data_IF_960450014792
#
_entry.id   IF_960450014792
#
_cell.length_a   1.000
_cell.length_b   1.000
_cell.length_c   1.000
_cell.angle_alpha   90.00
_cell.angle_beta   90.00
_cell.angle_gamma   90.00
#
_symmetry.space_group_name_H-M   'P 1'
#
loop_
_entity.id
_entity.type
_entity.pdbx_description
1 polymer ?
#
# COMPACT_ATOMS: atom_id res chain seq x y z
N UNK A 1 6.47 -2.84 -6.80
CA UNK A 1 5.43 -2.66 -7.42
C UNK A 1 4.87 -3.70 -8.76
N UNK A 2 5.39 -2.81 -9.91
CA UNK A 2 5.58 -3.32 -11.36
C UNK A 2 5.61 -4.76 -11.46
N UNK A 3 7.18 -5.21 -10.75
CA UNK A 3 7.64 -6.12 -11.09
C UNK A 3 6.90 -7.72 -10.85
N UNK A 4 5.92 -7.24 -9.38
CA UNK A 4 5.27 -8.22 -8.75
C UNK A 4 3.94 -8.49 -9.53
N UNK A 5 3.26 -7.28 -10.17
CA UNK A 5 2.54 -6.99 -10.92
C UNK A 5 2.49 -8.07 -11.71
N UNK A 6 3.32 -7.64 -13.25
CA UNK A 6 3.80 -8.47 -14.05
C UNK A 6 3.66 -9.88 -13.87
N UNK A 7 4.36 -10.16 -13.04
CA UNK A 7 4.88 -11.73 -12.23
C UNK A 7 3.57 -12.05 -11.68
N UNK A 8 2.95 -11.39 -11.21
CA UNK A 8 1.72 -12.30 -10.68
C UNK A 8 0.92 -12.24 -11.54
N UNK A 9 0.10 -11.37 -12.60
CA UNK A 9 -0.58 -11.83 -13.85
C UNK A 9 0.21 -12.63 -14.83
N UNK A 10 1.09 -12.50 -14.99
CA UNK A 10 1.93 -13.45 -16.53
C UNK A 10 1.86 -14.98 -15.78
N UNK A 11 2.21 -14.92 -14.92
CA UNK A 11 2.37 -16.35 -14.13
C UNK A 11 0.78 -17.11 -13.57
N UNK A 12 -0.04 -16.80 -13.59
CA UNK A 12 -1.13 -16.56 -12.95
C UNK A 12 -1.60 -16.90 -11.72
N UNK A 13 -0.70 -16.27 -10.82
CA UNK A 13 -0.58 -16.67 -9.19
C UNK A 13 -1.47 -15.56 -8.44
N UNK A 14 -2.45 -16.96 -8.53
CA UNK A 14 -3.88 -16.19 -7.38
C UNK A 14 -3.28 -16.77 -5.74
N UNK A 15 -2.98 -15.15 -5.45
CA UNK A 15 -2.66 -14.61 -3.67
C UNK A 15 -4.34 -14.72 -3.03
N UNK A 16 -4.41 -15.17 -1.93
CA UNK A 16 -5.38 -14.89 -1.53
C UNK A 16 -6.03 -12.94 -1.23
N UNK A 17 -6.65 -12.46 -1.76
CA UNK A 17 -7.32 -11.39 -1.75
C UNK A 17 -7.51 -10.57 -0.48
N UNK A 18 -8.03 -11.99 0.55
CA UNK A 18 -7.89 -10.96 2.32
C UNK A 18 -6.68 -11.30 2.65
N UNK A 19 -5.88 -11.94 2.48
CA UNK A 19 -4.46 -11.52 2.70
C UNK A 19 -3.12 -10.70 2.69
N UNK A 20 -3.43 -10.16 0.75
CA UNK A 20 -2.89 -9.09 0.54
C UNK A 20 -3.24 -7.80 1.31
N UNK A 21 -4.91 -7.64 1.42
CA UNK A 21 -5.11 -6.61 1.25
C UNK A 21 -5.06 -6.44 3.14
N UNK A 22 -4.83 -7.62 3.99
CA UNK A 22 -4.43 -7.51 5.24
C UNK A 22 -2.97 -6.94 5.16
N UNK A 23 -2.31 -7.43 4.90
CA UNK A 23 -1.04 -6.67 4.45
C UNK A 23 -0.35 -5.37 4.54
N UNK A 24 -1.34 -5.21 3.09
CA UNK A 24 -1.91 -3.14 2.24
C UNK A 24 -1.86 -2.34 3.68
N UNK A 25 -2.99 -3.20 4.74
CA UNK A 25 -3.97 -2.31 5.72
C UNK A 25 -2.48 -2.53 7.06
N UNK A 26 -1.66 -3.45 7.03
CA UNK A 26 -0.45 -3.25 7.59
C UNK A 26 0.73 -2.94 7.81
N UNK A 27 0.64 -2.29 6.21
CA UNK A 27 1.55 -1.53 5.51
C UNK A 27 1.46 -0.14 6.24
N UNK A 28 0.33 0.49 6.02
CA UNK A 28 -0.10 2.28 6.66
C UNK A 28 0.10 2.17 7.85
N UNK A 29 -0.51 0.83 8.60
CA UNK A 29 -0.06 1.27 10.12
C UNK A 29 1.09 1.47 10.18
N UNK A 30 2.08 0.50 9.69
CA UNK A 30 3.47 0.68 10.19
C UNK A 30 3.87 1.71 9.43
N UNK A 31 3.92 2.31 8.38
CA UNK A 31 4.32 3.64 8.28
C UNK A 31 4.09 4.88 9.11
N UNK A 32 2.40 4.88 9.81
CA UNK A 32 2.22 5.71 10.39
C UNK A 32 2.87 5.39 12.05
N UNK A 33 2.85 4.44 11.91
CA UNK A 33 3.96 4.33 13.53
C UNK A 33 5.27 4.81 12.95
N UNK A 34 5.63 4.55 12.10
CA UNK A 34 7.30 5.29 11.78
C UNK A 34 7.48 6.74 11.66
N UNK A 35 6.42 6.77 11.13
CA UNK A 35 6.26 8.66 10.78
C UNK A 35 6.11 9.49 11.95
N UNK A 36 5.29 8.80 13.05
CA UNK A 36 5.20 9.12 14.55
C UNK A 36 6.56 9.12 15.24
N UNK A 37 7.55 8.78 14.73
CA UNK A 37 8.47 8.18 15.74
C UNK A 37 8.66 7.24 16.65
N UNK A 38 7.50 6.33 16.51
CA UNK A 38 7.05 5.39 17.03
C UNK A 38 8.05 4.39 17.43
N UNK A 39 8.87 3.68 16.61
CA UNK A 39 10.08 2.88 16.72
C UNK A 39 11.17 3.45 17.57
N UNK A 40 11.58 4.52 17.69
CA UNK A 40 12.38 5.47 18.28
C UNK A 40 12.22 5.63 19.52
N UNK A 41 10.67 5.53 20.12
CA UNK A 41 10.48 6.28 20.88
C UNK A 41 10.29 4.72 22.16
N UNK A 42 9.94 4.03 21.25
CA UNK A 42 9.83 2.20 21.90
C UNK A 42 10.65 1.86 22.10
N UNK A 43 11.53 1.46 21.04
CA UNK A 43 12.67 0.15 20.95
C UNK A 43 13.81 1.06 20.60
N UNK A 44 14.01 2.09 20.42
CA UNK A 44 14.95 2.99 20.52
C UNK A 44 15.91 2.34 19.59
N UNK A 45 15.49 1.76 18.30
CA UNK A 45 15.91 1.91 16.65
C UNK A 45 14.84 2.12 15.47
N UNK A 46 15.48 2.31 14.44
CA UNK A 46 14.69 2.57 13.36
C UNK A 46 15.23 1.54 12.55
N UNK A 47 14.33 0.71 11.96
CA UNK A 47 13.77 -0.17 10.64
C UNK A 47 14.55 0.83 9.50
N UNK A 48 14.96 0.03 9.15
CA UNK A 48 15.60 0.35 7.69
C UNK A 48 14.43 0.89 6.33
N UNK A 49 13.47 1.82 6.51
CA UNK A 49 12.33 2.67 5.80
C UNK A 49 12.67 2.22 4.16
N UNK A 50 14.02 1.89 3.97
CA UNK A 50 14.23 1.36 2.38
C UNK A 50 13.07 0.27 2.09
N UNK A 51 13.95 -0.53 2.83
CA UNK A 51 13.68 -2.21 2.90
C UNK A 51 12.23 -2.10 3.28
N UNK A 52 11.29 -1.96 4.45
CA UNK A 52 10.08 -1.92 4.38
C UNK A 52 9.31 -1.13 2.92
N UNK A 53 9.47 0.21 2.45
CA UNK A 53 8.76 0.38 1.36
C UNK A 53 8.93 -0.81 0.31
N UNK A 54 10.31 -1.46 -0.11
CA UNK A 54 10.60 -2.23 -0.94
C UNK A 54 10.00 -3.48 -1.06
N UNK A 55 9.75 -3.95 0.32
CA UNK A 55 9.12 -5.03 0.52
C UNK A 55 6.99 -4.78 0.51
N UNK A 56 6.91 -3.76 0.97
CA UNK A 56 5.50 -3.40 1.11
C UNK A 56 5.01 -3.21 -0.60
N UNK A 57 5.90 -2.60 -1.24
CA UNK A 57 5.75 -2.25 -2.75
C UNK A 57 5.53 -3.64 -3.88
N UNK A 58 6.22 -5.26 -3.23
CA UNK A 58 6.02 -5.67 -3.53
C UNK A 58 4.83 -6.51 -3.89
N UNK A 59 4.28 -6.76 -2.35
CA UNK A 59 3.56 -6.72 -1.59
C UNK A 59 1.81 -6.34 -2.38
N UNK A 60 1.87 -4.87 -2.29
CA UNK A 60 1.00 -4.29 -3.08
C UNK A 60 0.60 -4.57 -4.69
N UNK A 61 2.23 -4.87 -5.28
CA UNK A 61 1.82 -5.24 -6.61
C UNK A 61 1.13 -6.27 -7.19
N UNK A 62 1.17 -7.21 -5.74
CA UNK A 62 0.44 -8.71 -6.53
C UNK A 62 -1.15 -7.76 -5.52
N UNK A 63 -0.97 -7.43 -4.93
CA UNK A 63 -2.86 -7.37 -4.74
C UNK A 63 -3.65 -6.52 -6.19
N UNK A 64 -2.89 -6.02 -6.57
CA UNK A 64 -3.34 -5.20 -8.28
C UNK A 64 -3.29 -5.93 -8.94
N UNK A 65 -2.70 -7.19 -8.81
CA UNK A 65 -2.41 -8.11 -10.14
C UNK A 65 -3.35 -9.04 -9.78
N UNK A 66 -3.67 -9.76 -8.60
CA UNK A 66 -5.32 -10.05 -8.19
C UNK A 66 -6.56 -9.56 -9.03
N UNK A 67 -6.39 -8.40 -8.55
CA UNK A 67 -7.81 -7.35 -9.10
C UNK A 67 -7.74 -7.27 -10.84
N UNK A 68 -6.26 -7.00 -11.16
CA UNK A 68 -6.56 -6.94 -12.76
C UNK A 68 -6.86 -8.49 -13.67
N UNK A 69 -6.93 -9.76 -12.63
CA UNK A 69 -7.34 -10.74 -13.26
C UNK A 69 -8.50 -11.16 -12.60
N UNK A 70 -9.26 -10.66 -11.77
CA UNK A 70 -10.75 -10.80 -11.43
C UNK A 70 -11.34 -9.62 -12.62
N UNK A 71 -10.86 -8.81 -13.59
CA UNK A 71 -11.31 -7.84 -14.43
C UNK A 71 -11.42 -8.67 -15.57
N UNK A 72 -11.02 -9.88 -16.04
CA UNK A 72 -11.13 -10.75 -17.12
C UNK A 72 -10.87 -10.36 -18.25
N UNK A 73 -9.42 -9.54 -18.37
CA UNK A 73 -8.92 -8.66 -19.41
C UNK A 73 -8.61 -9.88 -20.26
N UNK A 74 -9.35 -9.52 -21.74
CA UNK A 74 -9.15 -10.63 -22.88
C UNK A 74 -7.78 -10.86 -23.58
N UNK A 75 -7.29 -12.31 -23.17
CA UNK A 75 -5.63 -12.56 -23.24
C UNK A 75 -4.92 -12.07 -24.54
N UNK A 76 -6.03 -11.34 -25.97
CA UNK A 76 -5.36 -11.04 -26.64
C UNK A 76 -5.12 -9.13 -26.04
N UNK A 77 -3.73 -8.99 -26.72
CA UNK A 77 -3.04 -7.63 -26.37
C UNK A 77 -2.60 -7.42 -24.51
N UNK A 78 -2.73 -8.33 -23.77
CA UNK A 78 -2.84 -8.94 -22.71
C UNK A 78 -1.36 -7.94 -21.84
N UNK A 79 -0.13 -8.02 -22.86
CA UNK A 79 0.83 -7.70 -22.20
C UNK A 79 0.99 -5.74 -22.71
N UNK A 80 0.48 -5.68 -23.89
CA UNK A 80 0.25 -3.84 -24.34
C UNK A 80 -0.81 -3.65 -23.04
N UNK A 81 -1.75 -3.68 -22.53
CA UNK A 81 -2.31 -3.61 -21.30
C UNK A 81 -1.78 -3.23 -20.45
N UNK A 82 -1.04 -4.09 -19.89
CA UNK A 82 -0.39 -4.63 -18.58
C UNK A 82 0.74 -3.36 -18.85
N UNK A 83 1.58 -2.82 -19.94
CA UNK A 83 2.58 -2.54 -19.73
C UNK A 83 1.93 -0.90 -19.69
N UNK A 84 0.75 -0.50 -20.24
CA UNK A 84 -0.45 0.72 -20.41
C UNK A 84 -0.65 0.73 -18.78
N UNK A 85 -0.89 0.09 -18.48
CA UNK A 85 -1.66 0.07 -16.90
C UNK A 85 -0.50 0.49 -16.26
N UNK A 86 0.67 -0.89 -16.37
CA UNK A 86 1.62 -0.17 -15.41
C UNK A 86 2.19 1.48 -15.38
N UNK A 87 2.20 1.68 -16.55
CA UNK A 87 2.82 3.40 -16.81
C UNK A 87 1.74 4.58 -16.43
N UNK A 88 0.39 3.94 -16.29
CA UNK A 88 -0.52 4.74 -15.73
C UNK A 88 -0.37 4.82 -14.39
N UNK A 89 -0.41 3.79 -13.81
CA UNK A 89 0.15 3.67 -12.17
C UNK A 89 1.16 4.15 -11.56
N UNK A 90 2.01 4.53 -12.32
CA UNK A 90 3.61 4.65 -11.94
C UNK A 90 3.93 6.82 -12.35
N UNK A 91 2.83 6.79 -13.87
CA UNK A 91 2.58 7.97 -13.78
C UNK A 91 1.31 9.08 -12.80
N UNK A 92 0.60 8.42 -12.96
CA UNK A 92 -0.20 8.85 -11.36
C UNK A 92 0.05 8.41 -10.25
N UNK A 93 1.03 7.64 -9.44
CA UNK A 93 1.93 7.70 -8.25
C UNK A 93 2.80 9.27 -8.45
N UNK A 94 3.63 9.42 -9.71
CA UNK A 94 4.39 10.47 -9.76
C UNK A 94 3.90 11.84 -9.24
N UNK A 95 2.32 11.83 -9.91
CA UNK A 95 1.80 13.07 -9.93
C UNK A 95 1.37 13.29 -8.83
N UNK A 96 0.71 12.66 -8.21
CA UNK A 96 -0.37 12.49 -7.13
C UNK A 96 1.02 12.89 -5.84
N UNK A 97 2.52 12.02 -5.79
CA UNK A 97 3.22 12.62 -4.96
C UNK A 97 4.17 13.77 -5.28
N UNK A 98 3.82 14.44 -6.12
CA UNK A 98 4.26 15.69 -6.42
C UNK A 98 3.58 16.73 -5.93
N UNK A 99 2.19 16.83 -6.26
CA UNK A 99 1.23 17.58 -5.50
C UNK A 99 1.53 17.20 -4.08
N UNK A 100 1.53 16.49 -3.34
CA UNK A 100 1.54 15.69 -2.39
C UNK A 100 2.48 16.78 -0.95
N UNK A 101 3.76 16.33 -1.49
CA UNK A 101 4.95 17.02 -1.25
C UNK A 101 5.03 18.15 -1.40
N UNK A 102 5.08 19.39 -2.83
CA UNK A 102 4.42 20.68 -2.32
C UNK A 102 3.68 21.01 -1.51
N UNK A 103 2.37 20.72 -1.57
CA UNK A 103 1.06 20.94 -0.32
C UNK A 103 1.95 20.71 1.20
N UNK A 104 2.68 19.65 1.28
CA UNK A 104 2.67 19.26 2.61
C UNK A 104 4.21 20.51 2.82
N UNK A 105 5.53 20.81 1.76
CA UNK A 105 6.33 21.83 2.13
C UNK A 105 5.96 23.06 2.24
N UNK A 106 4.97 23.52 1.74
CA UNK A 106 4.24 24.76 2.19
C UNK A 106 3.51 25.16 3.15
N UNK A 107 2.81 24.00 3.80
CA UNK A 107 2.20 23.99 4.91
C UNK A 107 3.02 23.34 6.06
N UNK A 108 4.39 22.78 5.87
CA UNK A 108 5.22 22.78 7.49
C UNK A 108 5.76 24.09 7.52
N UNK A 109 5.51 24.87 7.35
CA UNK A 109 6.20 26.46 7.58
C UNK A 109 5.45 26.51 8.96
N UNK A 110 3.83 26.12 9.08
CA UNK A 110 3.05 26.74 9.94
C UNK A 110 3.18 25.88 11.50
N UNK A 111 2.99 26.18 12.52
CA UNK A 111 2.78 25.65 13.57
C UNK A 111 2.14 24.58 13.51
N UNK A 112 0.17 24.65 12.72
CA UNK A 112 -0.35 23.42 12.92
C UNK A 112 -0.03 22.39 12.44
N UNK A 113 0.71 22.36 11.55
CA UNK A 113 1.49 21.02 10.85
C UNK A 113 1.66 20.17 11.67
N UNK A 114 2.34 20.48 13.04
CA UNK A 114 2.96 18.82 13.94
C UNK A 114 1.60 18.52 14.32
N UNK A 115 0.40 19.17 14.75
CA UNK A 115 -1.04 18.52 15.44
C UNK A 115 -1.52 18.20 14.24
N UNK A 116 -1.87 18.60 13.20
CA UNK A 116 -2.12 17.45 12.03
C UNK A 116 -1.71 16.51 11.84
N UNK A 117 -0.46 16.62 11.48
CA UNK A 117 0.32 15.18 11.16
C UNK A 117 0.51 14.14 12.21
N UNK A 118 0.13 14.21 13.67
CA UNK A 118 -0.46 13.68 14.79
C UNK A 118 -1.41 13.03 14.13
N UNK A 119 -2.23 14.09 14.04
CA UNK A 119 -3.90 13.36 13.99
C UNK A 119 -4.05 12.37 12.90
N UNK A 120 -3.34 12.73 11.72
CA UNK A 120 -3.37 12.27 10.36
C UNK A 120 -2.62 11.16 10.54
N UNK A 121 -1.33 10.72 11.20
CA UNK A 121 -0.71 9.51 11.14
C UNK A 121 -2.02 8.16 12.03
N UNK A 122 -2.18 8.90 13.16
CA UNK A 122 -3.68 8.36 14.61
C UNK A 122 -4.70 8.05 13.45
N UNK A 123 -5.15 8.55 12.37
CA UNK A 123 -6.21 8.14 11.59
C UNK A 123 -5.77 7.38 11.27
N UNK A 124 -4.81 7.17 9.99
CA UNK A 124 -4.39 6.29 9.00
C UNK A 124 -4.01 5.21 9.37
N UNK A 125 -3.68 4.77 11.29
CA UNK A 125 -3.05 3.85 11.59
C UNK A 125 -4.09 3.11 12.04
N UNK A 126 -5.26 3.84 12.94
CA UNK A 126 -6.25 3.20 13.16
C UNK A 126 -7.16 3.13 12.01
N UNK A 127 -7.40 3.29 10.59
CA UNK A 127 -8.21 2.84 9.58
C UNK A 127 -7.40 1.35 8.99
N UNK A 128 -5.73 1.36 8.92
CA UNK A 128 -4.93 0.30 8.70
C UNK A 128 -5.44 -0.49 9.42
N UNK A 129 -5.60 -0.56 11.17
CA UNK A 129 -5.63 -1.40 11.72
C UNK A 129 -7.26 -2.13 11.37
N UNK A 130 -8.30 -1.34 10.85
CA UNK A 130 -9.54 -1.83 11.11
C UNK A 130 -9.69 -2.15 9.40
N UNK A 131 -8.87 -1.94 8.61
CA UNK A 131 -8.99 -2.94 7.55
C UNK A 131 -8.28 -4.40 7.69
N UNK A 132 -7.15 -4.42 8.61
CA UNK A 132 -6.69 -5.35 8.68
C UNK A 132 -7.40 -6.59 9.65
N UNK A 133 -8.73 -6.06 10.36
CA UNK A 133 -9.18 -6.61 10.97
C UNK A 133 -10.37 -7.02 10.22
N UNK A 134 -10.88 -6.57 9.87
CA UNK A 134 -11.84 -6.39 8.72
C UNK A 134 -11.55 -7.64 7.55
N UNK A 135 -10.30 -7.79 6.72
CA UNK A 135 -9.45 -8.74 6.08
C UNK A 135 -9.19 -9.82 6.72
N UNK A 136 -8.99 -10.10 8.02
CA UNK A 136 -8.63 -11.15 8.69
C UNK A 136 -9.38 -11.83 9.19
N UNK A 137 -11.40 -10.97 9.56
CA UNK A 137 -12.53 -11.92 10.08
C UNK A 137 -12.93 -12.43 8.45
N UNK A 138 -12.99 -11.68 7.79
CA UNK A 138 -13.27 -12.07 6.32
C UNK A 138 -12.71 -13.36 5.80
N UNK A 139 -11.29 -13.32 5.84
CA UNK A 139 -10.27 -15.10 5.43
C UNK A 139 -10.59 -15.82 6.61
N UNK A 140 -11.34 -15.84 7.86
CA UNK A 140 -11.59 -16.74 9.04
C UNK A 140 -12.75 -16.97 8.71
N UNK A 141 -13.74 -16.10 8.24
CA UNK A 141 -14.97 -16.47 8.07
C UNK A 141 -15.82 -17.77 6.41
N UNK A 142 -14.58 -17.14 5.71
CA UNK A 142 -15.04 -17.81 4.42
C UNK A 142 -14.42 -19.40 4.13
N UNK A 143 -13.37 -19.41 5.21
CA UNK A 143 -12.21 -20.67 5.60
C UNK A 143 -12.90 -21.92 6.52
N UNK A 144 -13.60 -21.22 7.52
CA UNK A 144 -14.45 -22.22 8.21
C UNK A 144 -15.53 -22.22 7.37
N UNK A 145 -16.17 -21.97 6.80
CA UNK A 145 -17.85 -21.91 6.23
C UNK A 145 -17.89 -23.32 5.26
#
# INVERSE_FOLDING_TARGET
HSLTLMSGVLNNIAVNPYLIDAIIGFSVVYKGFDNLGGFQRLFRCQPNTKLAVLIFGLFHGFGLATKLQEFQIPNDGLLENLIAFNVGVELGQFFALTVVLIAISFWRRHRSFLQFSTVANSLLMSGGMMLVAYQLTGYFSHNIG
#
